data_IF_407900480452
#
_entry.id   IF_407900480452
#
_cell.length_a   1.000
_cell.length_b   1.000
_cell.length_c   1.000
_cell.angle_alpha   90.00
_cell.angle_beta   90.00
_cell.angle_gamma   90.00
#
_symmetry.space_group_name_H-M   'P 1'
#
loop_
_entity.id
_entity.type
_entity.pdbx_description
1 polymer ?
#
# COMPACT_ATOMS: atom_id res chain seq x y z
N UNK A 1 -0.71 25.76 -1.89
CA UNK A 1 -0.77 24.61 -1.10
C UNK A 1 0.65 24.07 -1.68
N UNK A 2 1.90 23.38 -0.89
CA UNK A 2 2.55 23.04 -1.41
C UNK A 2 2.41 21.31 -1.64
N UNK A 3 3.07 20.43 -2.31
CA UNK A 3 3.00 19.15 -3.00
C UNK A 3 2.51 18.00 -1.58
N UNK A 4 3.54 17.87 -0.12
CA UNK A 4 2.92 17.89 0.98
C UNK A 4 1.24 17.42 1.45
N UNK A 5 1.30 19.02 1.93
CA UNK A 5 -0.10 19.82 2.40
C UNK A 5 -1.24 19.56 1.50
N UNK A 6 -0.96 19.10 -0.06
CA UNK A 6 -1.99 18.31 -1.25
C UNK A 6 -1.91 16.79 -0.86
N UNK A 7 -1.06 16.23 -0.62
CA UNK A 7 -0.86 15.02 -0.26
C UNK A 7 -1.11 14.06 0.99
N UNK A 8 -1.05 15.43 2.36
CA UNK A 8 -1.82 14.35 3.69
C UNK A 8 -3.48 14.83 3.46
N UNK A 9 -3.86 16.20 2.70
CA UNK A 9 -5.63 16.32 2.39
C UNK A 9 -6.40 15.40 1.55
N UNK A 10 -5.61 14.39 0.51
CA UNK A 10 -5.71 13.82 -0.32
C UNK A 10 -5.67 12.23 0.85
N UNK A 11 -4.72 11.76 1.46
CA UNK A 11 -4.63 11.02 2.34
C UNK A 11 -5.16 10.72 3.38
N UNK A 12 -5.93 12.15 3.91
CA UNK A 12 -6.89 12.08 5.05
C UNK A 12 -8.00 11.66 4.07
N UNK A 13 -8.44 11.82 2.96
CA UNK A 13 -9.99 11.47 2.60
C UNK A 13 -10.25 10.34 2.45
N UNK A 14 -8.83 9.98 1.96
CA UNK A 14 -8.50 8.25 1.62
C UNK A 14 -8.65 7.40 3.12
N UNK A 15 -8.33 8.12 4.15
CA UNK A 15 -7.96 7.13 5.17
C UNK A 15 -9.50 7.23 5.95
N UNK A 16 -10.56 8.37 5.70
CA UNK A 16 -12.14 8.05 6.31
C UNK A 16 -12.86 7.23 5.67
N UNK A 17 -12.49 6.75 4.38
CA UNK A 17 -13.43 6.74 3.69
C UNK A 17 -12.76 4.77 4.20
N UNK A 18 -11.33 4.08 4.41
CA UNK A 18 -11.02 2.82 4.69
C UNK A 18 -10.88 2.42 6.01
N UNK A 19 -11.50 3.53 6.47
CA UNK A 19 -11.21 3.38 8.28
C UNK A 19 -12.11 2.53 8.63
N UNK A 20 -13.78 2.87 8.09
CA UNK A 20 -14.60 1.64 8.48
C UNK A 20 -14.34 0.24 7.76
N UNK A 21 -13.17 -0.26 6.94
CA UNK A 21 -12.87 -1.35 6.50
C UNK A 21 -12.10 -1.63 6.76
N UNK A 22 -10.81 -1.46 7.64
CA UNK A 22 -9.49 -1.43 8.05
C UNK A 22 -9.76 -2.30 9.66
N UNK A 23 -10.97 -1.46 10.36
CA UNK A 23 -11.13 -1.33 11.71
C UNK A 23 -12.49 -2.58 11.97
N UNK A 24 -12.96 -3.31 10.40
CA UNK A 24 -13.79 -4.31 10.59
C UNK A 24 -13.36 -5.58 11.00
N UNK A 25 -14.14 -6.68 12.19
CA UNK A 25 -13.28 -7.56 12.72
C UNK A 25 -13.61 -8.41 11.52
N UNK A 26 -12.62 -9.42 11.80
CA UNK A 26 -12.68 -10.73 10.88
C UNK A 26 -13.45 -12.06 11.66
N UNK A 27 -14.51 -12.19 12.07
CA UNK A 27 -15.11 -13.95 12.85
C UNK A 27 -14.26 -14.59 12.44
N UNK A 28 -13.10 -15.21 12.84
CA UNK A 28 -12.24 -16.57 12.66
C UNK A 28 -12.83 -18.09 13.03
N UNK A 29 -14.09 -17.72 14.06
CA UNK A 29 -14.91 -18.78 14.43
C UNK A 29 -15.98 -19.15 13.62
N UNK A 30 -16.17 -18.39 12.56
CA UNK A 30 -17.32 -19.02 11.60
C UNK A 30 -16.39 -19.99 10.56
N UNK A 31 -17.37 -21.10 10.52
CA UNK A 31 -17.22 -22.02 9.48
C UNK A 31 -16.67 -21.08 7.95
N UNK A 32 -15.70 -21.77 7.24
CA UNK A 32 -15.31 -20.95 5.55
C UNK A 32 -14.47 -19.53 6.10
N UNK A 33 -14.47 -18.96 7.48
CA UNK A 33 -13.92 -17.59 7.30
C UNK A 33 -12.72 -17.13 6.33
N UNK A 34 -11.84 -17.94 6.24
CA UNK A 34 -10.71 -17.55 5.29
C UNK A 34 -11.08 -17.72 3.45
N UNK A 35 -12.10 -18.51 2.88
CA UNK A 35 -12.77 -18.13 2.21
C UNK A 35 -13.59 -17.27 1.67
N UNK A 36 -14.45 -16.75 3.20
CA UNK A 36 -14.95 -15.62 2.23
C UNK A 36 -13.94 -14.35 2.54
N UNK A 37 -12.79 -14.34 3.56
CA UNK A 37 -12.37 -13.22 3.53
C UNK A 37 -11.34 -13.04 2.30
N UNK A 38 -10.71 -14.12 1.29
CA UNK A 38 -10.15 -14.45 0.37
C UNK A 38 -11.14 -14.00 -1.02
N UNK A 39 -12.62 -14.17 -0.84
CA UNK A 39 -13.57 -13.60 -1.90
C UNK A 39 -13.85 -12.32 -1.67
N UNK A 40 -13.81 -11.50 -0.51
CA UNK A 40 -14.17 -10.34 -0.63
C UNK A 40 -13.29 -9.06 -1.64
N UNK A 41 -14.02 -8.36 -1.74
CA UNK A 41 -13.15 -7.18 -2.52
C UNK A 41 -11.82 -6.48 -1.78
N UNK A 42 -11.28 -6.42 -2.82
CA UNK A 42 -9.68 -5.73 -2.50
C UNK A 42 -10.36 -4.34 -1.54
N UNK A 43 -9.67 -4.10 -0.21
CA UNK A 43 -10.22 -2.75 0.43
C UNK A 43 -10.75 -1.07 -0.73
N UNK A 44 -9.46 -0.99 -1.60
CA UNK A 44 -9.63 0.04 -2.26
C UNK A 44 -10.76 0.05 -3.19
N UNK A 45 -11.33 -1.00 -3.46
CA UNK A 45 -12.22 -1.20 -4.61
C UNK A 45 -13.61 -1.24 -3.72
N UNK A 46 -13.56 -1.46 -2.32
CA UNK A 46 -14.87 -1.83 -1.58
C UNK A 46 -14.59 -0.20 -1.41
N UNK A 47 -14.09 0.60 -0.60
CA UNK A 47 -14.05 1.70 -0.68
C UNK A 47 -14.49 2.80 -2.20
N UNK A 48 -14.38 2.56 -3.13
CA UNK A 48 -14.63 2.52 -4.29
C UNK A 48 -13.67 3.98 -4.58
N UNK A 49 -12.69 3.45 -4.11
CA UNK A 49 -11.32 4.83 -4.30
C UNK A 49 -10.02 3.98 -5.26
N UNK A 50 -10.11 2.89 -5.61
CA UNK A 50 -9.06 2.42 -6.25
C UNK A 50 -8.18 3.88 -6.99
N UNK A 51 -8.78 4.12 -7.98
CA UNK A 51 -8.38 4.82 -9.09
C UNK A 51 -7.90 6.36 -8.00
N UNK A 52 -8.19 6.95 -7.12
CA UNK A 52 -7.95 8.10 -6.35
C UNK A 52 -6.35 7.58 -5.44
N UNK A 53 -6.43 6.77 -4.95
CA UNK A 53 -5.40 5.96 -4.46
C UNK A 53 -4.08 5.53 -5.15
N UNK A 54 -4.45 5.19 -6.45
CA UNK A 54 -3.41 4.12 -6.99
C UNK A 54 -2.71 5.91 -7.74
N UNK A 55 -3.55 6.87 -7.96
CA UNK A 55 -2.58 7.84 -8.54
C UNK A 55 -2.07 8.66 -7.75
N UNK A 56 -2.79 8.93 -6.51
CA UNK A 56 -2.07 9.41 -5.04
C UNK A 56 0.09 8.47 -5.23
N UNK A 57 -0.67 7.15 -4.81
CA UNK A 57 0.80 6.58 -4.74
C UNK A 57 1.58 6.85 -5.89
N UNK A 58 1.24 6.66 -7.08
CA UNK A 58 2.07 6.97 -8.24
C UNK A 58 2.85 8.35 -8.04
N UNK A 59 2.20 9.29 -8.04
CA UNK A 59 2.72 10.52 -7.43
C UNK A 59 4.08 10.54 -6.40
N UNK A 60 4.02 9.93 -5.17
CA UNK A 60 4.45 10.04 -3.95
C UNK A 60 5.62 8.88 -4.20
N UNK A 61 5.26 7.84 -4.92
CA UNK A 61 6.32 6.58 -5.62
C UNK A 61 7.60 7.49 -6.34
N UNK A 62 6.90 8.20 -7.53
CA UNK A 62 7.93 8.81 -8.43
C UNK A 62 9.00 10.12 -6.98
N UNK A 63 8.22 10.58 -5.96
CA UNK A 63 8.78 11.55 -5.25
C UNK A 63 9.31 11.04 -4.23
N UNK A 64 9.25 9.77 -4.00
CA UNK A 64 10.28 9.08 -3.32
C UNK A 64 11.68 8.50 -3.63
N UNK A 65 11.52 8.22 -4.96
CA UNK A 65 12.29 7.76 -5.68
C UNK A 65 13.43 8.50 -6.04
N UNK A 66 12.83 10.10 -6.09
CA UNK A 66 13.76 11.12 -7.04
C UNK A 66 14.08 12.15 -5.75
N UNK A 67 13.71 12.08 -4.54
CA UNK A 67 13.54 12.87 -3.72
C UNK A 67 15.03 12.65 -2.39
N UNK A 68 14.90 14.10 -1.70
CA UNK A 68 15.70 13.86 -0.82
C UNK A 68 15.43 13.14 0.52
N UNK A 69 16.30 12.89 0.97
CA UNK A 69 15.70 12.39 2.61
C UNK A 69 14.82 12.66 3.81
N UNK A 70 14.95 14.01 3.80
CA UNK A 70 13.75 14.51 3.98
C UNK A 70 12.65 14.46 3.13
N UNK A 71 12.53 14.83 2.00
CA UNK A 71 11.06 14.34 1.12
C UNK A 71 10.71 12.58 1.67
N UNK A 72 11.59 11.56 1.48
CA UNK A 72 11.57 10.44 1.88
C UNK A 72 10.85 10.38 2.72
N UNK A 73 11.28 11.53 4.81
CA UNK A 73 11.16 11.28 5.90
C UNK A 73 9.62 11.32 5.84
N UNK A 74 9.54 12.56 5.25
CA UNK A 74 7.93 13.35 4.98
C UNK A 74 6.96 12.63 4.46
N UNK A 75 7.27 11.83 3.49
CA UNK A 75 6.05 10.64 2.56
C UNK A 75 6.08 9.59 3.79
N UNK A 76 6.79 8.37 4.44
CA UNK A 76 6.94 7.74 5.38
C UNK A 76 6.16 8.46 6.79
N UNK A 77 6.68 9.55 7.13
CA UNK A 77 5.39 9.99 8.36
C UNK A 77 3.69 10.33 8.32
N UNK A 78 3.42 10.83 6.88
CA UNK A 78 2.48 10.43 6.49
C UNK A 78 1.78 8.84 6.46
N UNK A 79 2.03 8.02 5.96
CA UNK A 79 2.08 6.84 6.19
C UNK A 79 2.03 6.13 7.89
N UNK A 80 2.47 6.68 8.26
CA UNK A 80 2.66 6.62 9.69
C UNK A 80 1.21 6.98 10.49
N UNK A 81 1.22 8.35 10.09
CA UNK A 81 -0.23 9.32 10.38
C UNK A 81 -1.87 8.92 10.11
N UNK A 82 -1.97 8.23 8.76
CA UNK A 82 -2.85 7.18 8.36
C UNK A 82 -2.51 5.81 7.70
N UNK A 83 -3.06 5.21 9.15
CA UNK A 83 -2.58 3.46 9.30
C UNK A 83 -3.85 2.98 8.42
N UNK A 84 -4.70 3.47 8.37
CA UNK A 84 -6.08 2.27 7.14
C UNK A 84 -5.59 2.37 6.12
N UNK A 85 -5.19 3.73 5.26
CA UNK A 85 -4.55 3.75 3.57
C UNK A 85 -3.16 2.86 3.86
N UNK A 86 -2.31 3.18 4.71
CA UNK A 86 -0.98 2.03 4.74
C UNK A 86 -1.26 0.70 4.51
N UNK A 87 -2.53 0.56 5.65
CA UNK A 87 -3.04 -1.34 4.99
C UNK A 87 -3.26 -1.04 3.76
N UNK A 88 -3.89 -0.78 3.58
CA UNK A 88 -4.96 -0.74 2.18
C UNK A 88 -3.64 -0.32 1.07
N UNK A 89 -2.79 0.14 1.26
CA UNK A 89 -1.91 0.57 -0.03
C UNK A 89 -1.15 -0.47 -0.83
N UNK A 90 -1.71 -0.86 -1.81
CA UNK A 90 -1.83 -1.34 -3.10
C UNK A 90 -1.62 -1.00 -4.66
N UNK A 91 -1.06 -1.75 -5.56
CA UNK A 91 -0.80 -1.17 -6.92
C UNK A 91 -1.65 -2.06 -7.94
N UNK A 92 -2.13 -1.46 -8.67
CA UNK A 92 -2.41 -2.80 -10.05
C UNK A 92 -1.49 -3.01 -10.51
N UNK A 93 -0.69 -2.14 -10.84
CA UNK A 93 0.87 -2.60 -11.81
C UNK A 93 1.59 -3.35 -11.48
N UNK A 94 2.14 -4.53 -12.74
CA UNK A 94 1.95 -5.82 -12.95
C UNK A 94 3.64 -5.76 -11.88
N UNK A 95 3.78 -6.77 -11.01
CA UNK A 95 5.74 -7.34 -10.55
C UNK A 95 6.13 -7.95 -11.58
N UNK A 96 5.22 -8.39 -12.74
CA UNK A 96 6.00 -9.00 -14.03
C UNK A 96 6.90 -8.31 -14.63
N UNK A 97 6.91 -7.14 -14.64
CA UNK A 97 8.24 -6.08 -15.64
C UNK A 97 9.19 -5.32 -14.31
N UNK A 98 9.75 -5.18 -15.00
CA UNK A 98 10.98 -4.00 -14.09
C UNK A 98 10.22 -3.06 -13.77
N UNK A 99 9.40 -2.07 -14.56
CA UNK A 99 8.92 -0.62 -13.46
C UNK A 99 8.26 -1.34 -12.85
N UNK A 100 7.00 -1.69 -12.86
CA UNK A 100 6.24 -2.53 -11.71
C UNK A 100 6.58 -3.25 -10.42
N UNK A 101 7.89 -3.76 -10.63
CA UNK A 101 8.67 -4.42 -9.82
C UNK A 101 9.12 -3.35 -8.92
N UNK A 102 9.92 -2.02 -9.50
CA UNK A 102 10.37 -0.91 -8.79
C UNK A 102 9.53 -0.70 -7.93
N UNK A 103 8.34 -0.20 -8.32
CA UNK A 103 7.02 0.35 -8.04
C UNK A 103 6.73 -0.36 -6.56
N UNK A 104 6.68 -1.46 -6.81
CA UNK A 104 5.78 -2.40 -5.87
C UNK A 104 7.23 -2.08 -4.53
N UNK A 105 8.48 -2.60 -5.07
CA UNK A 105 9.43 -2.28 -3.61
C UNK A 105 9.62 -0.91 -3.07
N UNK A 106 9.72 0.02 -4.13
CA UNK A 106 9.50 1.71 -3.17
C UNK A 106 8.43 1.90 -2.24
N UNK A 107 7.06 1.09 -2.56
CA UNK A 107 5.93 1.20 -2.08
C UNK A 107 5.77 0.26 -0.71
N UNK A 108 6.70 -0.88 -0.78
CA UNK A 108 6.86 -1.38 -0.01
C UNK A 108 8.15 -0.78 0.93
N UNK A 109 9.07 -0.05 1.14
CA UNK A 109 10.09 0.58 1.58
C UNK A 109 9.26 1.99 2.40
N UNK A 110 8.34 2.53 1.96
CA UNK A 110 7.84 3.42 2.38
C UNK A 110 6.86 2.92 3.88
N UNK A 111 6.49 1.70 3.52
CA UNK A 111 4.98 1.06 4.54
C UNK A 111 6.32 0.33 5.73
N UNK A 112 7.49 -0.29 5.30
CA UNK A 112 8.01 -0.82 5.85
C UNK A 112 8.82 -0.11 7.18
N UNK A 113 8.33 -0.03 8.22
CA UNK A 113 8.78 0.76 9.27
C UNK A 113 8.93 0.41 10.49
N UNK A 114 9.41 -1.08 10.61
CA UNK A 114 9.46 -1.43 11.55
C UNK A 114 8.25 -2.04 12.24
N UNK A 115 7.14 -1.87 11.65
CA UNK A 115 6.09 -2.60 12.46
C UNK A 115 5.86 -4.31 12.94
N UNK A 116 6.05 -4.63 12.10
CA UNK A 116 5.57 -6.21 12.06
C UNK A 116 6.58 -6.62 10.99
N UNK A 117 7.52 -7.06 11.31
CA UNK A 117 9.02 -7.80 10.89
C UNK A 117 8.45 -9.38 9.89
N UNK A 118 7.72 -9.70 10.12
CA UNK A 118 6.62 -10.94 9.52
C UNK A 118 5.99 -11.02 8.59
N UNK A 119 5.16 -9.76 8.45
CA UNK A 119 4.66 -9.42 7.74
C UNK A 119 5.42 -8.69 6.65
N UNK A 120 6.34 -7.78 6.88
CA UNK A 120 7.27 -7.46 5.76
C UNK A 120 8.18 -8.46 5.28
N UNK A 121 8.81 -9.22 5.82
CA UNK A 121 9.26 -10.12 5.59
C UNK A 121 8.28 -11.61 4.73
N UNK A 122 7.13 -11.91 4.37
CA UNK A 122 6.79 -12.39 3.71
C UNK A 122 6.13 -11.40 2.45
N UNK A 123 5.27 -10.15 2.58
CA UNK A 123 5.39 -9.27 1.23
C UNK A 123 6.61 -8.99 0.46
N UNK A 124 7.65 -8.83 1.11
CA UNK A 124 8.90 -8.93 0.50
C UNK A 124 9.20 -10.12 -0.77
N UNK A 125 9.35 -11.37 0.18
CA UNK A 125 9.43 -12.67 -0.49
C UNK A 125 8.44 -13.02 -1.67
N UNK A 126 7.35 -12.22 -1.25
CA UNK A 126 6.34 -12.72 -2.42
C UNK A 126 6.73 -12.03 -3.89
N UNK A 127 6.76 -10.56 -3.42
CA UNK A 127 6.81 -9.42 -4.54
C UNK A 127 8.10 -9.86 -5.28
N UNK A 128 9.43 -10.31 -4.57
CA UNK A 128 10.34 -11.24 -5.24
C UNK A 128 10.15 -12.53 -5.61
N UNK A 129 10.07 -13.53 -5.35
CA UNK A 129 8.93 -14.68 -5.89
C UNK A 129 8.20 -14.63 -7.06
N UNK A 130 7.19 -13.53 -7.26
CA UNK A 130 6.64 -12.76 -8.63
C UNK A 130 7.66 -12.41 -9.30
N UNK A 131 8.56 -11.48 -9.32
CA UNK A 131 9.51 -11.37 -10.31
C UNK A 131 10.54 -12.47 -10.73
N UNK A 132 10.86 -13.63 -10.10
CA UNK A 132 11.73 -15.00 -10.49
C UNK A 132 10.67 -15.44 -11.11
N UNK A 133 9.44 -15.51 -11.11
CA UNK A 133 8.48 -16.61 -11.85
C UNK A 133 8.31 -16.40 -13.10
N UNK A 134 8.20 -15.05 -13.14
CA UNK A 134 8.15 -13.84 -14.89
C UNK A 134 9.87 -14.05 -15.50
N UNK A 135 10.96 -14.21 -14.31
CA UNK A 135 12.54 -14.35 -15.28
C UNK A 135 12.78 -12.59 -15.23
N UNK A 136 12.55 -12.07 -14.08
CA UNK A 136 13.41 -10.47 -14.28
C UNK A 136 14.25 -10.61 -13.73
N UNK A 137 14.96 -12.09 -12.73
CA UNK A 137 16.22 -12.18 -12.34
C UNK A 137 16.29 -13.21 -11.37
#
# INVERSE_FOLDING_TARGET
MNALEDWELRMMDLEEKLQPIAKRPVDITRPGWLERLQAGAPPLDEAGVRDAAEKLLAEMIAAYAQGTDHTRAAIRRLFQEYPSLAWAATLSVPRTTIDGLRQHLILFSINDQGRDSRDALLTLQQICQDARNAGLF
#
